data_IF_345485402427
#
_entry.id   IF_345485402427
#
_cell.length_a   1.000
_cell.length_b   1.000
_cell.length_c   1.000
_cell.angle_alpha   90.00
_cell.angle_beta   90.00
_cell.angle_gamma   90.00
#
_symmetry.space_group_name_H-M   'P 1'
#
loop_
_entity.id
_entity.type
_entity.pdbx_description
1 polymer ?
#
# COMPACT_ATOMS: atom_id res chain seq x y z
N UNK A 1 19.77 -22.57 8.66
CA UNK A 1 18.56 -21.56 8.28
C UNK A 1 18.73 -20.14 8.01
N UNK A 2 19.32 -19.54 9.20
CA UNK A 2 19.96 -18.40 9.14
C UNK A 2 21.38 -18.22 8.47
N UNK A 3 21.90 -19.13 7.85
CA UNK A 3 23.67 -18.98 7.43
C UNK A 3 23.47 -19.32 6.14
N UNK A 4 22.15 -19.77 5.52
CA UNK A 4 22.31 -19.67 3.75
C UNK A 4 20.52 -19.52 3.31
N UNK A 5 20.00 -18.95 4.34
CA UNK A 5 18.23 -18.70 3.85
C UNK A 5 17.73 -19.45 3.48
N UNK A 6 18.09 -20.91 3.80
CA UNK A 6 17.28 -22.53 3.77
C UNK A 6 16.67 -23.41 4.96
N UNK A 7 15.29 -23.76 4.61
CA UNK A 7 14.62 -24.17 5.23
C UNK A 7 15.19 -25.63 5.91
N UNK A 8 15.42 -25.52 7.31
CA UNK A 8 16.77 -26.92 7.66
C UNK A 8 16.00 -27.59 9.05
N UNK A 9 15.98 -28.88 9.14
CA UNK A 9 15.91 -29.87 10.13
C UNK A 9 17.16 -30.12 10.90
N UNK A 10 16.87 -30.13 12.33
CA UNK A 10 17.99 -30.50 12.85
C UNK A 10 17.40 -31.27 13.82
N UNK A 11 18.03 -33.02 13.88
CA UNK A 11 17.69 -34.09 15.04
C UNK A 11 18.39 -34.21 15.97
N UNK A 12 17.78 -34.64 16.93
CA UNK A 12 18.00 -34.92 18.52
C UNK A 12 19.29 -35.13 18.61
N UNK A 13 20.33 -35.85 17.67
CA UNK A 13 21.46 -35.70 18.30
C UNK A 13 22.50 -35.44 17.56
N UNK A 14 22.20 -34.50 17.18
CA UNK A 14 22.90 -33.38 15.98
C UNK A 14 22.67 -32.36 16.75
N UNK A 15 22.12 -31.60 18.08
CA UNK A 15 21.93 -30.76 19.28
C UNK A 15 23.41 -31.24 20.10
N UNK A 16 24.02 -30.07 20.36
CA UNK A 16 25.42 -30.35 21.29
C UNK A 16 24.72 -30.17 22.87
N UNK A 17 23.74 -30.23 22.92
CA UNK A 17 23.00 -29.64 24.35
C UNK A 17 21.78 -30.95 24.83
N UNK A 18 22.79 -31.69 25.51
CA UNK A 18 21.65 -33.22 26.25
C UNK A 18 20.54 -32.75 26.54
N UNK A 19 19.95 -31.66 27.27
CA UNK A 19 18.48 -31.06 27.33
C UNK A 19 17.59 -31.05 26.73
N UNK A 20 18.12 -31.11 25.40
CA UNK A 20 17.13 -30.76 24.25
C UNK A 20 17.62 -32.25 22.39
N UNK A 21 17.76 -32.97 23.26
CA UNK A 21 18.57 -34.35 22.51
C UNK A 21 17.36 -35.17 22.53
N UNK A 22 16.12 -35.41 22.97
CA UNK A 22 14.72 -35.68 22.40
C UNK A 22 14.02 -34.79 21.48
N UNK A 23 14.58 -33.63 20.94
CA UNK A 23 13.95 -32.91 20.35
C UNK A 23 14.19 -33.00 18.88
N UNK A 24 13.58 -32.61 17.87
CA UNK A 24 13.83 -32.12 16.53
C UNK A 24 12.95 -30.88 16.26
N UNK A 25 14.04 -30.18 15.51
CA UNK A 25 13.47 -28.71 15.26
C UNK A 25 13.73 -28.46 14.12
N UNK A 26 12.72 -28.24 13.18
CA UNK A 26 11.91 -28.03 11.79
C UNK A 26 12.42 -26.46 11.85
N UNK A 27 13.47 -25.36 11.08
CA UNK A 27 13.13 -23.61 10.56
C UNK A 27 13.32 -23.42 9.72
N UNK A 28 12.59 -22.26 9.14
CA UNK A 28 12.46 -22.01 8.15
C UNK A 28 12.35 -20.38 8.31
N UNK A 29 13.45 -19.76 6.91
CA UNK A 29 13.83 -18.49 7.19
C UNK A 29 12.31 -17.66 6.45
N UNK A 30 12.41 -16.34 6.69
CA UNK A 30 11.44 -15.35 6.39
C UNK A 30 12.11 -14.25 6.15
N UNK A 31 11.86 -14.08 4.62
CA UNK A 31 12.83 -13.62 3.61
C UNK A 31 11.66 -12.56 3.00
N UNK A 32 11.81 -11.11 2.68
CA UNK A 32 11.08 -10.44 1.97
C UNK A 32 11.36 -10.76 0.61
N UNK A 33 10.37 -11.40 -0.49
CA UNK A 33 10.70 -11.88 -1.72
C UNK A 33 11.15 -11.18 -2.71
N UNK A 34 10.74 -9.44 -2.31
CA UNK A 34 10.97 -8.54 -3.71
C UNK A 34 12.26 -8.27 -2.92
N UNK A 35 12.46 -7.63 -1.99
CA UNK A 35 13.69 -6.87 -1.67
C UNK A 35 15.02 -7.71 -0.80
N UNK A 36 14.27 -9.18 -0.96
CA UNK A 36 15.89 -10.37 0.14
C UNK A 36 15.85 -9.93 1.17
N UNK A 37 14.86 -8.46 1.65
CA UNK A 37 15.33 -8.78 3.21
C UNK A 37 15.32 -9.74 4.01
N UNK A 38 15.96 -10.48 4.94
CA UNK A 38 15.79 -10.99 5.84
C UNK A 38 15.10 -10.61 7.11
N UNK A 39 14.04 -11.16 7.81
CA UNK A 39 13.34 -10.80 8.36
C UNK A 39 12.88 -11.48 9.68
N UNK A 40 13.72 -13.14 9.87
CA UNK A 40 13.69 -14.03 10.58
C UNK A 40 13.74 -15.31 10.52
N UNK A 41 13.48 -15.94 11.43
CA UNK A 41 13.48 -17.54 11.19
C UNK A 41 11.93 -17.97 12.28
N UNK A 42 11.29 -18.72 11.56
CA UNK A 42 10.34 -19.86 12.24
C UNK A 42 10.85 -20.56 12.35
N UNK A 43 10.77 -21.39 13.93
CA UNK A 43 10.73 -22.49 14.51
C UNK A 43 9.55 -23.50 15.05
N UNK A 44 9.76 -24.83 14.60
CA UNK A 44 8.53 -25.75 14.91
C UNK A 44 9.59 -26.50 15.89
N UNK A 45 9.28 -27.02 17.20
CA UNK A 45 9.74 -27.76 17.68
C UNK A 45 8.86 -29.20 18.24
N UNK A 46 9.40 -30.47 17.98
CA UNK A 46 8.77 -31.95 18.43
C UNK A 46 9.34 -32.64 19.29
N UNK A 47 8.96 -33.17 19.86
CA UNK A 47 9.65 -34.82 20.34
C UNK A 47 10.38 -35.49 19.68
N UNK A 48 11.20 -36.07 19.44
CA UNK A 48 11.80 -37.30 18.38
C UNK A 48 10.63 -38.43 17.65
N UNK A 49 9.99 -38.63 19.05
CA UNK A 49 9.20 -39.73 18.64
C UNK A 49 7.83 -39.37 17.84
N UNK A 50 7.52 -37.70 18.19
CA UNK A 50 6.66 -37.47 17.32
C UNK A 50 7.00 -36.99 16.11
N UNK A 51 8.40 -37.36 15.44
CA UNK A 51 8.35 -36.43 14.11
C UNK A 51 8.11 -36.95 13.24
N UNK A 52 8.30 -35.57 12.09
CA UNK A 52 7.30 -35.74 10.46
C UNK A 52 8.04 -35.51 9.69
N UNK A 53 8.65 -36.05 8.10
CA UNK A 53 8.82 -35.16 7.20
C UNK A 53 8.01 -34.27 7.05
N UNK A 54 7.01 -33.94 7.28
CA UNK A 54 5.99 -33.38 6.54
C UNK A 54 6.07 -31.92 7.54
N UNK A 55 7.44 -31.80 9.27
CA UNK A 55 7.39 -30.84 9.38
C UNK A 55 8.25 -29.62 9.28
N UNK A 56 9.23 -30.19 7.76
CA UNK A 56 9.79 -29.11 7.07
C UNK A 56 9.02 -28.12 6.75
N UNK A 57 7.62 -28.78 5.74
CA UNK A 57 7.03 -28.25 4.91
C UNK A 57 6.04 -27.58 5.68
N UNK A 58 5.29 -28.14 7.16
CA UNK A 58 4.67 -27.08 7.81
C UNK A 58 5.29 -26.09 7.99
N UNK A 59 6.76 -25.36 8.76
CA UNK A 59 7.38 -24.63 8.59
C UNK A 59 7.50 -23.65 7.59
N UNK A 60 7.72 -24.02 6.51
CA UNK A 60 7.72 -23.49 5.15
C UNK A 60 6.16 -22.71 5.10
N UNK A 61 5.59 -23.46 5.14
CA UNK A 61 4.12 -23.05 4.52
C UNK A 61 4.02 -21.68 5.83
N UNK A 62 4.45 -21.83 7.26
CA UNK A 62 3.79 -20.76 8.04
C UNK A 62 4.98 -19.83 7.97
N UNK A 63 6.37 -19.89 7.03
CA UNK A 63 7.08 -18.70 7.13
C UNK A 63 6.71 -18.05 5.75
N UNK A 64 6.08 -18.80 4.72
CA UNK A 64 5.24 -18.35 3.32
C UNK A 64 4.23 -17.18 4.09
N UNK A 65 3.33 -18.07 4.81
CA UNK A 65 2.29 -16.75 5.94
C UNK A 65 2.53 -15.65 6.08
N UNK A 66 3.71 -15.81 6.83
CA UNK A 66 4.18 -14.44 7.95
C UNK A 66 4.81 -13.57 7.02
N UNK A 67 5.63 -14.01 5.55
CA UNK A 67 5.60 -13.17 4.88
C UNK A 67 5.05 -12.48 3.75
N UNK A 68 4.00 -12.85 3.96
CA UNK A 68 2.45 -12.60 3.14
C UNK A 68 1.89 -11.57 4.07
N UNK A 69 1.74 -11.83 5.75
CA UNK A 69 1.32 -10.65 6.12
C UNK A 69 2.49 -9.49 6.36
N UNK A 70 3.62 -9.85 6.48
CA UNK A 70 5.11 -9.00 6.72
C UNK A 70 4.66 -7.54 5.37
N UNK A 71 4.31 -8.59 4.28
CA UNK A 71 3.74 -7.59 2.66
C UNK A 71 2.72 -6.62 3.00
N UNK A 72 1.54 -7.27 4.01
CA UNK A 72 0.08 -6.77 3.75
C UNK A 72 0.51 -5.40 5.17
N UNK A 73 1.81 -5.62 6.11
CA UNK A 73 2.01 -4.53 6.55
C UNK A 73 3.13 -3.12 6.53
N UNK A 74 3.75 -3.59 5.39
CA UNK A 74 4.59 -2.69 4.33
C UNK A 74 3.03 -1.51 3.97
N UNK A 75 3.09 -0.58 4.78
CA UNK A 75 1.94 0.25 4.17
C UNK A 75 1.65 0.76 3.30
N UNK A 76 1.21 0.07 2.11
CA UNK A 76 1.23 0.65 0.91
C UNK A 76 1.09 2.49 1.33
N UNK A 77 1.88 3.31 0.41
CA UNK A 77 2.55 4.70 0.56
C UNK A 77 1.67 5.13 -1.22
N UNK A 78 1.08 6.10 -0.81
CA UNK A 78 0.70 7.12 -2.44
C UNK A 78 1.22 8.32 -2.23
N UNK A 79 2.25 8.26 -2.79
CA UNK A 79 2.70 9.76 -2.82
C UNK A 79 2.13 10.59 -4.12
N UNK A 80 1.23 12.12 -3.76
CA UNK A 80 0.37 12.66 -4.83
C UNK A 80 1.01 14.24 -4.39
N UNK A 81 1.70 14.49 -5.39
CA UNK A 81 2.22 16.32 -6.07
C UNK A 81 1.07 16.61 -7.00
N UNK A 82 0.59 17.44 -7.09
CA UNK A 82 -0.36 18.09 -8.09
C UNK A 82 -0.13 19.53 -8.00
N UNK A 83 0.35 20.54 -7.24
CA UNK A 83 0.64 21.55 -7.72
C UNK A 83 2.19 21.90 -8.14
N UNK A 84 1.07 22.14 -9.48
CA UNK A 84 2.16 22.75 -10.89
C UNK A 84 2.19 21.57 -11.49
N UNK A 85 3.35 20.71 -11.66
CA UNK A 85 3.20 19.22 -12.67
C UNK A 85 2.99 18.43 -12.12
N UNK A 86 1.89 18.00 -12.33
CA UNK A 86 1.69 16.72 -11.18
C UNK A 86 2.75 15.37 -11.69
N UNK A 87 2.72 14.36 -10.25
CA UNK A 87 3.90 13.26 -9.87
C UNK A 87 2.82 12.37 -8.86
N UNK A 88 2.94 11.07 -9.33
CA UNK A 88 2.51 9.95 -8.62
C UNK A 88 3.28 9.27 -8.46
N UNK A 89 3.25 9.00 -6.74
CA UNK A 89 4.14 7.72 -6.72
C UNK A 89 3.65 6.71 -6.10
N UNK A 90 3.92 5.35 -5.90
CA UNK A 90 3.34 4.25 -5.37
C UNK A 90 4.23 3.43 -5.02
N UNK A 91 5.02 3.80 -3.21
CA UNK A 91 5.26 2.43 -3.05
C UNK A 91 7.05 3.10 -3.15
N UNK A 92 7.13 4.14 -3.74
CA UNK A 92 8.78 4.82 -4.22
C UNK A 92 8.88 4.92 -5.69
N UNK A 93 7.57 3.76 -6.32
CA UNK A 93 7.51 3.77 -7.85
C UNK A 93 6.77 5.01 -8.14
N UNK A 94 7.39 5.61 -9.63
CA UNK A 94 6.66 6.81 -10.42
C UNK A 94 5.35 5.84 -11.01
N UNK A 95 4.15 6.17 -10.53
CA UNK A 95 3.34 6.05 -11.89
C UNK A 95 3.06 6.74 -12.95
N UNK A 96 2.74 6.71 -14.14
CA UNK A 96 2.29 7.71 -15.21
C UNK A 96 0.81 7.13 -15.56
N UNK A 97 -0.50 8.23 -15.20
CA UNK A 97 -1.24 8.00 -15.12
C UNK A 97 -2.19 9.31 -15.60
N UNK A 98 -2.96 8.83 -16.32
CA UNK A 98 -4.18 9.92 -17.07
C UNK A 98 -4.23 10.97 -15.90
N UNK A 99 -4.07 12.21 -17.15
CA UNK A 99 -5.27 13.09 -16.01
C UNK A 99 -6.47 12.90 -15.31
N UNK A 100 -7.60 12.37 -15.82
CA UNK A 100 -8.25 11.54 -15.11
C UNK A 100 -7.96 10.51 -14.00
N UNK A 101 -7.64 9.85 -14.09
CA UNK A 101 -7.06 8.83 -12.89
C UNK A 101 -6.38 9.76 -11.83
N UNK A 102 -5.69 10.73 -12.12
CA UNK A 102 -5.03 11.91 -11.14
C UNK A 102 -6.45 12.72 -10.67
N UNK A 103 -7.25 13.06 -11.03
CA UNK A 103 -8.40 14.21 -10.74
C UNK A 103 -9.12 13.00 -9.73
N UNK A 104 -9.23 11.67 -9.89
CA UNK A 104 -10.15 10.44 -9.20
C UNK A 104 -9.29 10.87 -7.99
N UNK A 105 -8.18 10.84 -8.30
CA UNK A 105 -7.37 10.45 -6.72
C UNK A 105 -7.22 11.49 -5.57
N UNK A 106 -7.33 12.51 -6.55
CA UNK A 106 -7.58 14.03 -5.66
C UNK A 106 -8.96 14.00 -4.76
N UNK A 107 -9.99 13.70 -5.85
CA UNK A 107 -11.28 13.26 -5.31
C UNK A 107 -11.26 12.50 -3.94
N UNK A 108 -10.78 11.16 -4.33
CA UNK A 108 -10.60 10.12 -3.35
C UNK A 108 -9.73 10.72 -1.74
N UNK A 109 -8.86 11.40 -2.11
CA UNK A 109 -8.30 11.85 -0.85
C UNK A 109 -8.34 12.76 -0.16
N UNK A 110 -9.78 13.93 -0.91
CA UNK A 110 -11.01 14.91 0.16
C UNK A 110 -11.75 14.29 0.46
N UNK A 111 -12.32 13.36 -0.06
CA UNK A 111 -13.11 12.32 0.87
C UNK A 111 -12.57 11.26 1.53
N UNK A 112 -12.14 11.56 2.74
CA UNK A 112 -11.60 10.25 3.55
C UNK A 112 -12.38 9.13 4.14
N UNK A 113 -14.16 9.24 4.03
CA UNK A 113 -15.05 8.80 4.60
C UNK A 113 -15.09 7.54 3.40
N UNK A 114 -14.61 7.96 2.31
CA UNK A 114 -15.09 7.71 1.32
C UNK A 114 -15.98 8.23 0.66
N UNK A 115 -16.62 7.94 -1.05
CA UNK A 115 -17.72 8.08 -2.04
C UNK A 115 -18.49 7.15 -2.71
N UNK A 116 -19.68 7.71 -3.29
CA UNK A 116 -20.30 6.70 -3.80
C UNK A 116 -19.93 6.74 -5.45
N UNK A 117 -20.19 5.78 -5.94
CA UNK A 117 -20.17 5.76 -7.67
C UNK A 117 -20.96 7.17 -8.41
N UNK A 118 -21.94 7.46 -7.85
CA UNK A 118 -22.93 8.57 -8.42
C UNK A 118 -22.11 9.88 -7.87
N UNK A 119 -22.11 10.06 -6.73
CA UNK A 119 -21.10 11.22 -6.37
C UNK A 119 -19.84 11.60 -7.11
N UNK A 120 -18.77 10.40 -6.72
CA UNK A 120 -17.54 10.77 -7.96
C UNK A 120 -17.94 10.83 -9.41
N UNK A 121 -19.08 10.53 -9.96
CA UNK A 121 -19.55 10.48 -11.35
C UNK A 121 -19.71 12.24 -11.65
N UNK A 122 -21.02 12.68 -10.44
CA UNK A 122 -21.20 14.12 -10.02
C UNK A 122 -19.85 15.18 -10.31
N UNK A 123 -19.06 14.88 -9.20
CA UNK A 123 -17.81 15.17 -8.82
C UNK A 123 -16.55 15.51 -9.99
N UNK A 124 -16.70 14.64 -10.55
CA UNK A 124 -15.59 14.66 -12.20
C UNK A 124 -16.30 15.46 -13.10
N UNK A 125 -17.60 15.07 -13.69
CA UNK A 125 -17.90 15.85 -14.42
C UNK A 125 -19.02 16.30 -14.79
N UNK A 126 -20.31 16.46 -13.59
CA UNK A 126 -21.15 17.90 -12.94
C UNK A 126 -21.83 17.12 -14.26
N UNK A 127 -23.12 17.63 -14.91
CA UNK A 127 -24.17 17.74 -15.44
C UNK A 127 -23.77 17.35 -17.31
N UNK A 128 -22.86 16.74 -17.28
CA UNK A 128 -22.15 16.34 -18.47
C UNK A 128 -22.88 15.13 -18.89
N UNK A 129 -23.21 14.38 -20.05
CA UNK A 129 -23.56 13.51 -20.33
C UNK A 129 -22.27 12.21 -20.31
N UNK A 130 -21.47 11.39 -19.65
CA UNK A 130 -20.58 10.87 -19.64
C UNK A 130 -20.56 9.70 -19.54
N UNK A 131 -21.07 8.56 -19.89
CA UNK A 131 -20.92 7.23 -19.23
C UNK A 131 -20.68 6.65 -17.73
N UNK A 132 -21.11 6.50 -16.94
CA UNK A 132 -20.87 5.35 -16.46
C UNK A 132 -19.67 4.78 -16.26
N UNK A 133 -19.92 3.83 -17.48
CA UNK A 133 -18.44 2.77 -17.95
C UNK A 133 -17.50 3.24 -17.67
N UNK A 134 -17.35 4.87 -17.86
CA UNK A 134 -15.75 5.37 -18.30
C UNK A 134 -15.34 5.45 -17.70
N UNK A 135 -16.15 5.68 -16.15
CA UNK A 135 -15.38 5.76 -14.65
C UNK A 135 -15.45 4.29 -13.86
N UNK A 136 -16.02 3.00 -14.31
CA UNK A 136 -15.84 2.12 -14.02
C UNK A 136 -14.46 1.31 -14.20
N UNK A 137 -14.17 2.31 -15.70
CA UNK A 137 -13.05 1.50 -16.56
C UNK A 137 -11.96 2.12 -15.75
N UNK A 138 -11.37 3.11 -15.36
CA UNK A 138 -10.65 4.01 -14.92
C UNK A 138 -10.51 3.91 -13.24
N UNK A 139 -11.55 3.54 -12.60
CA UNK A 139 -11.25 3.05 -11.31
C UNK A 139 -11.03 1.57 -11.07
N UNK A 140 -10.95 0.60 -12.40
CA UNK A 140 -10.55 -0.93 -12.58
C UNK A 140 -8.72 -0.65 -12.86
N UNK A 141 -8.51 0.50 -13.54
CA UNK A 141 -6.81 0.81 -14.09
C UNK A 141 -6.24 1.10 -12.73
N UNK A 142 -6.97 1.84 -12.31
CA UNK A 142 -6.13 2.45 -10.92
C UNK A 142 -6.22 1.56 -10.10
N UNK A 143 -7.60 0.49 -9.72
CA UNK A 143 -7.45 -0.65 -8.85
C UNK A 143 -5.76 -1.66 -8.86
N UNK A 144 -5.73 -2.25 -10.35
CA UNK A 144 -4.92 -3.01 -11.30
C UNK A 144 -3.66 -2.04 -11.02
N UNK A 145 -2.84 -0.56 -10.90
CA UNK A 145 -2.07 0.50 -10.48
C UNK A 145 -1.90 0.55 -9.29
N UNK A 146 -2.45 0.22 -8.75
CA UNK A 146 -2.61 0.62 -7.09
C UNK A 146 -3.73 -0.75 -6.00
N UNK A 147 -2.60 -1.58 -5.79
CA UNK A 147 -3.27 -2.81 -5.24
C UNK A 147 -3.76 -2.52 -3.74
N UNK A 148 -4.54 -3.06 -3.51
CA UNK A 148 -5.11 -3.23 -2.28
C UNK A 148 -4.89 -1.76 -1.29
N UNK A 149 -5.55 -0.54 -2.35
CA UNK A 149 -5.37 0.70 -2.05
C UNK A 149 -6.58 1.25 -2.15
N UNK A 150 -7.90 0.79 -2.65
CA UNK A 150 -9.27 1.33 -3.41
C UNK A 150 -9.77 0.56 -2.75
N UNK A 151 -10.92 0.77 -1.95
CA UNK A 151 -11.96 -0.14 -1.31
C UNK A 151 -13.71 0.17 -2.77
N UNK A 152 -14.27 -0.54 -3.00
CA UNK A 152 -15.47 -0.23 -3.87
C UNK A 152 -16.92 -0.05 -3.60
N UNK A 153 -16.77 0.22 -2.28
CA UNK A 153 -18.09 0.76 -1.98
C UNK A 153 -18.67 0.92 -0.50
N UNK A 154 -18.15 2.39 -0.04
CA UNK A 154 -17.50 3.15 -1.04
C UNK A 154 -16.48 3.43 -1.56
N UNK A 155 -15.62 4.03 -2.50
CA UNK A 155 -14.79 4.02 -3.01
C UNK A 155 -14.04 5.07 -1.83
N UNK A 156 -12.81 4.70 -1.16
CA UNK A 156 -11.85 5.04 -0.36
C UNK A 156 -10.64 4.57 -0.32
N UNK A 157 -9.39 5.26 -0.45
CA UNK A 157 -8.25 5.27 -0.24
C UNK A 157 -8.30 4.32 1.41
N UNK A 158 -7.77 3.43 1.14
CA UNK A 158 -6.83 2.41 2.71
C UNK A 158 -5.52 2.38 2.92
N UNK A 159 -4.59 3.03 1.74
CA UNK A 159 -3.13 3.24 2.35
C UNK A 159 -2.89 4.79 2.67
N UNK A 160 -1.68 4.79 2.92
CA UNK A 160 -0.90 5.39 3.80
C UNK A 160 -0.57 6.69 2.82
N UNK A 161 -1.49 8.06 2.80
CA UNK A 161 -1.36 8.91 1.63
C UNK A 161 -0.62 10.37 2.21
N UNK A 162 0.56 10.75 1.19
CA UNK A 162 1.02 11.93 1.61
C UNK A 162 0.43 12.96 0.03
N UNK A 163 -0.16 14.12 0.06
CA UNK A 163 -0.14 15.32 -0.97
C UNK A 163 0.47 16.10 -0.55
N UNK A 164 0.86 16.94 -1.61
CA UNK A 164 1.04 18.18 -1.40
C UNK A 164 0.12 19.44 -0.90
N UNK A 165 -0.87 19.59 -1.79
CA UNK A 165 -2.42 20.01 -1.24
C UNK A 165 -3.24 20.03 0.19
N UNK A 166 -3.14 18.53 0.59
CA UNK A 166 -3.27 18.28 1.88
C UNK A 166 -2.72 18.89 3.22
N UNK A 167 -1.09 18.99 2.86
CA UNK A 167 -0.44 19.41 3.74
C UNK A 167 -0.27 21.10 3.53
N UNK A 168 -0.31 21.25 2.73
CA UNK A 168 -0.83 22.92 2.63
C UNK A 168 -1.55 23.49 2.75
N UNK A 169 -3.59 22.88 2.99
CA UNK A 169 -4.23 23.24 3.35
C UNK A 169 -4.06 23.63 5.09
N UNK A 170 -3.37 22.68 5.75
CA UNK A 170 -3.58 22.15 6.99
C UNK A 170 -1.82 23.40 7.12
N UNK A 171 -1.30 23.49 6.74
CA UNK A 171 -0.29 24.43 6.96
C UNK A 171 -0.64 25.63 6.98
N UNK A 172 -1.73 26.46 6.15
CA UNK A 172 -2.07 27.43 5.83
C UNK A 172 -3.14 27.22 7.56
N UNK A 173 -4.27 27.11 7.56
CA UNK A 173 -5.12 26.33 8.72
C UNK A 173 -4.43 26.43 9.89
N UNK A 174 -3.09 26.12 10.14
CA UNK A 174 -2.36 26.12 11.62
C UNK A 174 -1.40 27.84 11.48
N UNK A 175 -1.29 28.78 10.39
CA UNK A 175 -1.51 29.73 10.09
C UNK A 175 0.62 29.80 9.28
N UNK A 176 1.26 29.02 9.29
CA UNK A 176 2.46 28.62 8.85
C UNK A 176 2.29 28.70 7.24
N UNK A 177 2.25 30.04 6.81
CA UNK A 177 2.25 30.62 5.56
C UNK A 177 3.95 30.11 4.80
N UNK A 178 4.99 30.12 5.42
CA UNK A 178 6.65 30.17 4.95
C UNK A 178 6.30 28.51 4.26
N UNK A 179 5.71 27.50 5.15
CA UNK A 179 5.78 25.98 5.05
C UNK A 179 4.53 26.04 3.40
N UNK A 180 3.49 26.71 3.66
CA UNK A 180 2.20 26.83 2.43
C UNK A 180 3.13 27.38 1.74
N UNK A 181 3.79 28.30 1.10
CA UNK A 181 4.48 28.41 0.37
C UNK A 181 5.49 28.01 -0.70
N UNK A 182 6.34 27.21 0.31
CA UNK A 182 7.26 25.93 0.02
C UNK A 182 6.75 25.01 -0.41
N UNK A 183 5.31 24.60 -0.44
CA UNK A 183 4.53 23.37 -1.24
C UNK A 183 3.74 23.62 -2.25
N UNK A 184 3.36 25.12 -2.53
CA UNK A 184 3.06 25.62 -3.56
C UNK A 184 3.52 25.94 -4.51
N UNK A 185 3.35 25.17 -5.68
CA UNK A 185 4.82 25.37 -6.66
C UNK A 185 3.53 25.33 -8.23
N UNK A 186 2.59 25.83 -8.09
CA UNK A 186 2.21 26.39 -9.18
C UNK A 186 0.61 26.23 -9.07
N UNK A 187 -1.07 26.15 -9.86
CA UNK A 187 -1.93 26.36 -9.12
C UNK A 187 -2.37 24.70 -9.43
N UNK A 188 -3.27 24.56 -8.32
CA UNK A 188 -3.53 22.87 -8.35
C UNK A 188 -4.62 22.58 -9.41
N UNK A 189 -4.24 21.39 -10.06
CA UNK A 189 -4.29 20.67 -11.65
C UNK A 189 -4.94 21.67 -12.10
N UNK A 190 -4.10 23.05 -12.51
CA UNK A 190 -4.43 23.74 -13.56
C UNK A 190 -5.66 23.49 -14.76
N UNK A 191 -5.35 22.48 -15.23
CA UNK A 191 -5.94 21.80 -16.40
C UNK A 191 -7.19 20.66 -15.66
N UNK A 192 -7.49 20.90 -14.61
CA UNK A 192 -9.20 20.10 -14.35
C UNK A 192 -10.15 20.97 -14.89
N UNK A 193 -10.97 20.56 -15.42
CA UNK A 193 -12.60 20.39 -15.39
C UNK A 193 -13.35 19.90 -14.70
N UNK A 194 -12.85 19.11 -13.77
CA UNK A 194 -14.08 18.61 -12.63
C UNK A 194 -14.52 19.77 -11.75
N UNK A 195 -15.67 20.13 -12.04
CA UNK A 195 -16.70 21.00 -10.65
C UNK A 195 -15.95 20.92 -10.01
N UNK A 196 -16.39 19.80 -9.07
CA UNK A 196 -15.98 19.75 -7.57
C UNK A 196 -13.98 20.22 -6.93
N UNK A 197 -13.01 19.81 -7.95
CA UNK A 197 -11.90 20.28 -7.98
C UNK A 197 -11.85 22.06 -8.39
N UNK A 198 -12.35 22.24 -9.43
CA UNK A 198 -12.57 23.65 -9.77
C UNK A 198 -12.55 24.38 -8.47
N UNK A 199 -13.76 24.12 -7.76
CA UNK A 199 -14.23 24.94 -6.60
C UNK A 199 -13.50 24.19 -5.55
N UNK A 200 -12.49 23.96 -5.02
CA UNK A 200 -11.56 23.39 -4.54
C UNK A 200 -10.69 23.97 -4.79
N UNK A 201 -9.79 24.30 -5.50
CA UNK A 201 -8.87 25.02 -6.31
C UNK A 201 -8.92 26.13 -5.81
N UNK A 202 -10.35 26.76 -6.04
CA UNK A 202 -10.85 28.31 -5.95
C UNK A 202 -11.23 29.22 -5.10
N UNK A 203 -11.05 28.09 -3.59
CA UNK A 203 -11.45 27.91 -2.13
C UNK A 203 -10.45 28.04 -1.55
N UNK A 204 -9.08 26.99 -2.28
CA UNK A 204 -7.53 27.94 -1.61
C UNK A 204 -6.96 28.34 -1.77
#
# INVERSE_FOLDING_TARGET
>A
ALNNHLSSCVYSHENQMNSVQDWVCYAAPIVDPVSGQFHGVINLSTKYKKHTSLGVLAVERCAELVQRAIQFEQKNMLYLKVFGTPKVQFNQQLLTLTHRQIEILCILVLHPEGINLDELHYALYGDRDISEKTLKAEMSQLRTLLPNCILSRPYKLVCEIQTDFTRAEQSLNAGFLASTFSLYKGSFLAKSESPFLTTWRDCF
#
